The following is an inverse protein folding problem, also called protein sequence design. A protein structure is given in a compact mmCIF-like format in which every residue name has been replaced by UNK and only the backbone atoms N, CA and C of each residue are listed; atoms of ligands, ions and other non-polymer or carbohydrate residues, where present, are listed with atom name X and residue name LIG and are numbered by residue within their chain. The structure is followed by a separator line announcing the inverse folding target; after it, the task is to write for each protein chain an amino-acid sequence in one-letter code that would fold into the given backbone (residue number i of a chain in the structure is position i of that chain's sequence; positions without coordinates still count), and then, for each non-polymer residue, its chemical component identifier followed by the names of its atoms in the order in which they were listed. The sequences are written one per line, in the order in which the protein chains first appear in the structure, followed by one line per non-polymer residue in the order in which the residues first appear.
data_IF_761570381333
#
_entry.id   IF_761570381333
#
_cell.length_a   1.000
_cell.length_b   1.000
_cell.length_c   1.000
_cell.angle_alpha   90.00
_cell.angle_beta   90.00
_cell.angle_gamma   90.00
#
_symmetry.space_group_name_H-M   'P 1'
#
loop_
_entity.id
_entity.type
_entity.pdbx_description
1 polymer ?
#
# COMPACT_ATOMS: atom_id res chain seq x y z
N UNK A 1 -0.43 -24.85 4.99
CA UNK A 1 -1.38 -23.41 5.17
C UNK A 1 -2.58 -24.07 4.79
N UNK A 2 -3.98 -23.31 5.26
CA UNK A 2 -5.14 -22.89 5.03
C UNK A 2 -5.46 -22.16 3.84
N UNK A 3 -6.68 -22.37 3.14
CA UNK A 3 -7.13 -21.32 1.65
C UNK A 3 -8.36 -21.11 2.18
N UNK A 4 -8.78 -19.61 1.49
CA UNK A 4 -9.72 -19.11 1.80
C UNK A 4 -10.33 -18.37 0.15
N UNK A 5 -11.27 -18.92 -0.37
CA UNK A 5 -11.61 -18.08 -1.66
C UNK A 5 -12.84 -16.93 -1.67
N UNK A 6 -12.45 -15.99 -2.10
CA UNK A 6 -13.52 -14.92 -2.12
C UNK A 6 -14.92 -15.33 -3.54
N UNK A 7 -16.03 -15.33 -3.22
CA UNK A 7 -16.89 -16.07 -4.11
C UNK A 7 -17.53 -15.13 -4.50
N UNK A 8 -18.26 -13.89 -3.57
CA UNK A 8 -18.76 -12.49 -3.90
C UNK A 8 -17.92 -11.74 -4.06
N UNK A 9 -18.53 -11.11 -5.47
CA UNK A 9 -18.01 -9.28 -5.98
C UNK A 9 -17.99 -8.25 -5.33
N UNK A 10 -19.18 -7.71 -5.04
CA UNK A 10 -19.85 -6.99 -4.34
C UNK A 10 -19.20 -6.79 -2.77
N UNK A 11 -18.83 -7.68 -1.83
CA UNK A 11 -18.49 -7.88 -0.41
C UNK A 11 -16.96 -7.93 -0.38
N UNK A 12 -16.22 -7.41 0.56
CA UNK A 12 -15.07 -7.54 1.34
C UNK A 12 -15.30 -9.24 2.18
N UNK A 13 -13.85 -10.11 1.83
CA UNK A 13 -13.84 -11.00 2.51
C UNK A 13 -14.08 -11.15 4.11
N UNK A 14 -13.42 -10.18 4.60
CA UNK A 14 -12.83 -9.70 6.13
C UNK A 14 -13.65 -8.27 6.14
N UNK A 15 -14.09 -7.78 6.82
CA UNK A 15 -14.53 -6.46 7.57
C UNK A 15 -13.85 -6.39 8.68
N UNK A 16 -13.02 -5.62 9.36
CA UNK A 16 -12.94 -5.33 10.94
C UNK A 16 -13.73 -4.07 10.69
N UNK A 17 -14.02 -4.21 12.13
CA UNK A 17 -15.34 -2.77 12.62
C UNK A 17 -14.50 -2.78 14.21
N UNK A 18 -15.47 -1.65 15.00
CA UNK A 18 -15.64 -1.46 16.20
C UNK A 18 -14.43 -1.63 17.00
N UNK A 19 -12.98 -1.13 16.38
CA UNK A 19 -11.64 -1.07 16.77
C UNK A 19 -11.84 -2.79 17.39
N UNK A 20 -11.35 -3.92 16.28
CA UNK A 20 -11.51 -5.25 16.33
C UNK A 20 -10.05 -5.20 15.87
N UNK A 21 -8.81 -6.02 16.78
CA UNK A 21 -8.07 -6.78 16.46
C UNK A 21 -8.19 -8.39 15.70
N UNK A 22 -7.61 -8.78 14.60
CA UNK A 22 -6.93 -9.37 13.93
C UNK A 22 -5.60 -9.76 13.33
N UNK A 23 -5.33 -10.71 13.61
CA UNK A 23 -3.92 -11.70 13.22
C UNK A 23 -4.20 -13.19 12.31
N UNK A 24 -3.72 -13.30 11.04
CA UNK A 24 -3.62 -13.70 10.16
C UNK A 24 -2.40 -14.76 9.86
N UNK A 25 -2.73 -16.00 10.22
CA UNK A 25 -0.90 -16.73 9.73
C UNK A 25 -1.14 -17.76 9.05
N UNK A 26 -0.13 -18.19 8.59
CA UNK A 26 -0.43 -19.79 7.69
C UNK A 26 -1.92 -20.00 7.07
N UNK A 27 -2.35 -19.00 6.33
CA UNK A 27 -3.85 -18.80 5.23
C UNK A 27 -3.17 -18.14 4.11
N UNK A 28 -3.66 -18.69 3.13
CA UNK A 28 -3.81 -18.17 1.42
C UNK A 28 -5.14 -17.81 1.48
N UNK A 29 -4.90 -16.31 0.68
CA UNK A 29 -5.97 -15.92 0.11
C UNK A 29 -6.75 -15.37 -0.80
N UNK A 30 -7.74 -16.04 -1.71
CA UNK A 30 -8.24 -15.62 -2.98
C UNK A 30 -8.62 -14.65 -3.58
N UNK A 31 -8.67 -13.50 -4.09
CA UNK A 31 -9.47 -12.64 -3.80
C UNK A 31 -10.03 -12.87 -5.46
N UNK A 32 -11.32 -12.79 -5.99
CA UNK A 32 -12.38 -13.48 -6.94
C UNK A 32 -11.42 -12.62 -8.19
N UNK A 33 -11.44 -13.44 -9.42
CA UNK A 33 -10.60 -13.11 -10.43
C UNK A 33 -12.22 -12.62 -10.95
N UNK A 34 -13.32 -12.36 -10.85
CA UNK A 34 -14.50 -12.13 -11.66
C UNK A 34 -15.07 -10.79 -10.56
N UNK A 35 -14.46 -10.18 -10.33
CA UNK A 35 -15.13 -8.60 -9.25
C UNK A 35 -15.28 -8.01 -10.27
N UNK A 36 -16.15 -7.55 -10.78
CA UNK A 36 -16.98 -6.53 -11.56
C UNK A 36 -16.94 -4.80 -11.16
N UNK A 37 -16.99 -5.12 -9.34
CA UNK A 37 -16.99 -3.53 -8.44
C UNK A 37 -15.45 -3.35 -8.22
N UNK A 38 -15.11 -1.84 -8.40
CA UNK A 38 -14.63 -1.05 -8.49
C UNK A 38 -14.50 -0.26 -7.39
N UNK A 39 -13.86 -0.55 -6.47
CA UNK A 39 -14.41 -0.32 -4.45
C UNK A 39 -14.02 -1.29 -3.36
N UNK A 40 -14.35 -2.17 -3.57
CA UNK A 40 -14.25 -2.90 -2.94
C UNK A 40 -13.07 -4.15 -2.37
N UNK A 41 -12.11 -3.72 -1.16
CA UNK A 41 -11.27 -4.57 -0.56
C UNK A 41 -11.39 -6.05 -1.02
N UNK A 42 -10.42 -6.74 -0.67
CA UNK A 42 -10.81 -8.42 -0.24
C UNK A 42 -10.73 -8.51 0.82
N UNK A 43 -9.87 -7.40 2.09
CA UNK A 43 -9.83 -7.19 3.19
C UNK A 43 -10.01 -5.81 3.72
N UNK A 44 -11.25 -5.31 4.37
CA UNK A 44 -11.03 -3.62 4.76
C UNK A 44 -10.86 -3.96 6.55
N UNK A 45 -10.03 -2.57 6.45
CA UNK A 45 -9.57 -2.13 8.01
C UNK A 45 -10.18 -1.04 8.36
N UNK A 46 -11.41 -1.34 8.93
CA UNK A 46 -11.98 0.37 9.25
C UNK A 46 -11.07 0.76 10.18
N UNK A 47 -11.71 2.17 10.91
CA UNK A 47 -11.23 2.73 11.35
C UNK A 47 -11.34 2.27 12.97
N UNK A 48 -10.26 2.90 13.66
CA UNK A 48 -9.70 2.36 14.83
C UNK A 48 -9.11 0.90 15.15
N UNK A 49 -9.58 -0.26 13.90
CA UNK A 49 -9.07 -1.66 14.17
C UNK A 49 -8.01 -2.04 13.46
N UNK A 50 -7.47 -3.04 13.68
CA UNK A 50 -5.83 -3.06 13.84
C UNK A 50 -5.79 -4.76 12.88
N UNK A 51 -5.03 -4.90 11.54
CA UNK A 51 -4.85 -6.33 11.13
C UNK A 51 -3.34 -6.35 11.36
N UNK A 52 -3.20 -7.54 11.75
CA UNK A 52 -1.81 -8.25 11.38
C UNK A 52 -1.51 -9.23 10.31
N UNK A 53 -0.71 -9.88 9.87
CA UNK A 53 -0.76 -10.59 8.72
C UNK A 53 0.97 -11.45 9.17
N UNK A 54 0.82 -12.22 9.39
CA UNK A 54 2.01 -12.86 9.61
C UNK A 54 3.18 -13.92 9.07
N UNK A 55 3.87 -15.18 9.39
CA UNK A 55 4.14 -16.08 8.99
C UNK A 55 3.46 -16.85 7.83
N UNK A 56 3.97 -17.27 7.03
CA UNK A 56 3.37 -18.07 6.02
C UNK A 56 1.65 -17.35 5.40
N UNK A 57 1.33 -16.14 5.73
CA UNK A 57 0.01 -15.24 4.87
C UNK A 57 0.84 -14.83 3.88
N UNK A 58 -0.24 -15.14 3.13
CA UNK A 58 -0.27 -15.08 1.42
C UNK A 58 -1.66 -14.40 1.03
N UNK A 59 -1.68 -13.33 0.22
CA UNK A 59 -2.92 -12.64 -0.25
C UNK A 59 -2.50 -12.95 -1.68
N UNK A 60 -3.56 -13.36 -2.25
CA UNK A 60 -3.66 -13.17 -3.99
C UNK A 60 -4.76 -12.38 -4.08
N UNK A 61 -4.65 -11.07 -4.79
CA UNK A 61 -5.70 -10.22 -4.59
C UNK A 61 -6.76 -10.62 -5.98
N UNK A 62 -6.26 -11.09 -6.86
CA UNK A 62 -6.99 -12.07 -7.76
C UNK A 62 -6.95 -10.83 -9.38
N UNK A 63 -7.79 -11.20 -10.02
CA UNK A 63 -7.51 -11.24 -11.86
C UNK A 63 -8.68 -9.95 -12.46
N UNK A 64 -8.17 -8.51 -12.03
CA UNK A 64 -9.64 -8.01 -12.37
C UNK A 64 -9.93 -7.61 -13.66
N UNK A 65 -10.80 -7.33 -14.35
CA UNK A 65 -11.13 -7.04 -15.73
C UNK A 65 -10.24 -5.47 -15.56
N UNK A 66 -10.32 -5.32 -17.48
CA UNK A 66 -9.51 -3.85 -17.68
C UNK A 66 -9.77 -2.24 -17.17
N UNK A 67 -11.39 -2.41 -16.66
CA UNK A 67 -11.89 -1.04 -15.94
C UNK A 67 -11.97 -1.32 -14.15
N UNK A 68 -11.32 -2.53 -13.68
CA UNK A 68 -11.35 -2.66 -12.38
C UNK A 68 -10.68 -2.43 -11.11
N UNK A 69 -10.10 -1.14 -10.25
CA UNK A 69 -9.40 -1.14 -9.79
C UNK A 69 -9.47 -2.00 -8.51
N UNK A 70 -9.17 -3.24 -8.73
CA UNK A 70 -9.55 -4.21 -7.43
C UNK A 70 -7.99 -4.33 -5.97
N UNK A 71 -8.74 -4.04 -5.12
CA UNK A 71 -7.95 -3.69 -3.89
C UNK A 71 -7.78 -5.18 -2.59
N UNK A 72 -6.09 -5.16 -2.85
CA UNK A 72 -6.12 -6.13 -1.78
C UNK A 72 -6.40 -5.88 -0.60
N UNK A 73 -5.95 -5.21 0.26
CA UNK A 73 -6.30 -4.63 1.63
C UNK A 73 -6.29 -3.10 1.46
N UNK A 74 -8.05 -2.61 2.06
CA UNK A 74 -7.44 -0.78 2.49
C UNK A 74 -8.00 -1.11 4.02
N UNK A 75 -6.95 0.26 4.57
CA UNK A 75 -6.35 0.43 5.37
C UNK A 75 -7.31 1.78 5.95
N UNK A 76 -8.28 1.98 6.62
CA UNK A 76 -9.24 3.28 7.03
C UNK A 76 -8.17 3.87 7.81
N UNK A 77 -9.08 5.36 8.04
CA UNK A 77 -8.57 6.46 8.62
C UNK A 77 -8.35 5.64 10.24
N UNK A 78 -7.04 5.80 11.11
CA UNK A 78 -6.99 5.48 12.42
C UNK A 78 -6.52 4.09 12.69
N UNK A 79 -6.46 3.56 11.34
CA UNK A 79 -6.52 2.05 11.24
C UNK A 79 -4.90 1.54 11.46
N UNK A 80 -5.02 0.69 11.80
CA UNK A 80 -3.20 -0.75 11.54
C UNK A 80 -3.76 -1.01 10.66
N UNK A 81 -2.74 -1.37 9.86
CA UNK A 81 -1.84 -2.71 8.96
C UNK A 81 -0.70 -2.52 9.81
N UNK A 82 -0.33 -4.58 9.92
CA UNK A 82 1.06 -4.41 10.18
C UNK A 82 1.59 -5.66 9.94
N UNK A 83 2.43 -6.08 8.76
CA UNK A 83 2.90 -6.75 7.84
C UNK A 83 4.93 -7.63 8.83
N UNK A 84 4.45 -8.71 9.17
CA UNK A 84 5.41 -9.14 9.93
C UNK A 84 6.11 -11.05 9.36
N UNK A 85 6.91 -10.81 9.66
CA UNK A 85 7.71 -12.41 9.14
C UNK A 85 8.11 -12.14 7.73
N UNK A 86 7.47 -13.47 6.78
CA UNK A 86 7.31 -13.52 5.83
C UNK A 86 5.72 -13.60 5.01
N UNK A 87 4.82 -13.09 5.16
CA UNK A 87 3.58 -12.51 5.50
C UNK A 87 4.02 -11.46 3.96
N UNK A 88 2.84 -12.14 2.56
CA UNK A 88 2.94 -11.75 1.48
C UNK A 88 1.88 -11.36 0.70
N UNK A 89 1.80 -9.82 0.44
CA UNK A 89 0.56 -9.68 -0.27
C UNK A 89 1.07 -9.33 -2.32
N UNK A 90 0.65 -10.02 -2.94
CA UNK A 90 1.06 -9.73 -4.03
C UNK A 90 -0.33 -10.30 -5.27
N UNK A 91 0.43 -10.62 -6.71
CA UNK A 91 -0.78 -10.84 -8.41
C UNK A 91 -1.84 -10.41 -8.19
N UNK A 92 -1.92 -8.90 -7.56
CA UNK A 92 -3.10 -8.26 -8.31
C UNK A 92 -3.08 -8.05 -9.78
N UNK A 93 -3.67 -8.30 -10.71
CA UNK A 93 -3.24 -8.12 -11.83
C UNK A 93 -3.75 -6.41 -12.71
N UNK A 94 -4.50 -5.38 -11.55
CA UNK A 94 -4.61 -4.38 -12.25
C UNK A 94 -5.25 -3.59 -11.33
N UNK A 95 -4.58 -3.49 -10.56
CA UNK A 95 -5.15 -3.11 -8.92
C UNK A 95 -3.92 -2.34 -7.74
N UNK A 96 -4.62 -2.20 -6.62
CA UNK A 96 -3.83 -1.63 -5.44
C UNK A 96 -3.73 -2.59 -4.61
N UNK A 97 -2.10 -2.87 -4.64
CA UNK A 97 -2.38 -4.33 -3.30
C UNK A 97 -2.95 -3.86 -1.98
N UNK A 98 -2.39 -2.52 -1.72
CA UNK A 98 -2.55 -2.08 -0.18
C UNK A 98 -3.04 -0.46 -0.65
N UNK A 99 -4.11 -0.45 -0.22
CA UNK A 99 -4.91 1.34 0.21
C UNK A 99 -4.25 1.53 1.73
N UNK A 100 -3.90 2.77 1.69
CA UNK A 100 -3.77 3.20 3.26
C UNK A 100 -4.49 4.93 2.85
N UNK A 101 -5.67 5.26 3.89
CA UNK A 101 -6.07 6.47 4.31
C UNK A 101 -4.94 7.40 4.69
N UNK A 102 -5.60 8.44 4.16
CA UNK A 102 -4.47 9.89 5.05
C UNK A 102 -3.67 9.63 6.27
N UNK A 103 -5.06 9.09 7.38
CA UNK A 103 -4.32 8.69 8.66
C UNK A 103 -4.19 7.72 9.47
N UNK A 104 -4.78 6.67 8.16
CA UNK A 104 -3.80 5.20 8.05
C UNK A 104 -2.68 5.01 8.63
N UNK A 105 -2.69 3.63 9.01
CA UNK A 105 -1.07 3.46 9.43
C UNK A 105 -0.55 2.00 8.68
N UNK A 106 0.71 1.98 8.30
CA UNK A 106 1.16 0.45 7.39
C UNK A 106 2.36 0.78 8.63
N UNK A 107 2.69 -0.42 9.40
CA UNK A 107 3.72 -0.87 9.65
C UNK A 107 4.41 -2.29 9.19
N UNK A 108 5.83 -1.99 8.75
CA UNK A 108 6.56 -3.13 8.06
C UNK A 108 7.60 -3.58 9.07
N UNK A 109 7.48 -4.62 9.88
CA UNK A 109 8.15 -5.76 10.61
C UNK A 109 8.79 -6.87 9.80
N UNK A 110 8.99 -6.92 8.44
CA UNK A 110 8.96 -8.02 7.91
C UNK A 110 8.05 -7.88 6.65
N UNK A 111 7.78 -9.02 6.05
CA UNK A 111 6.54 -9.38 4.61
C UNK A 111 7.24 -8.53 3.59
N UNK A 112 6.12 -8.62 2.50
CA UNK A 112 6.45 -8.51 1.38
C UNK A 112 5.13 -7.85 0.63
N UNK A 113 5.15 -6.39 -0.18
CA UNK A 113 4.08 -6.28 -0.99
C UNK A 113 4.53 -5.85 -2.03
N UNK A 114 4.39 -7.30 -3.01
CA UNK A 114 4.98 -6.84 -4.91
C UNK A 114 3.29 -6.27 -5.59
N UNK A 115 4.09 -5.98 -6.54
CA UNK A 115 3.12 -5.46 -7.88
C UNK A 115 3.56 -6.27 -8.98
N UNK A 116 2.70 -6.57 -9.62
CA UNK A 116 3.38 -7.70 -10.44
C UNK A 116 4.13 -6.88 -11.97
N UNK A 117 4.50 -8.08 -11.92
CA UNK A 117 5.77 -7.15 -12.85
C UNK A 117 5.45 -7.11 -14.72
N UNK A 118 3.99 -7.45 -14.86
CA UNK A 118 3.62 -7.69 -16.78
C UNK A 118 2.07 -6.93 -16.56
N UNK A 119 1.99 -6.12 -16.66
CA UNK A 119 0.44 -5.39 -17.19
C UNK A 119 0.41 -4.43 -18.32
N UNK A 120 -0.19 -4.31 -19.43
CA UNK A 120 0.32 -3.59 -20.50
C UNK A 120 -1.23 -2.21 -20.46
N UNK A 121 -1.63 -1.79 -19.33
CA UNK A 121 -1.98 -0.95 -18.74
C UNK A 121 -1.23 0.13 -17.18
N UNK A 122 -0.25 -0.13 -17.22
CA UNK A 122 0.67 0.76 -16.44
C UNK A 122 0.26 0.97 -14.61
N UNK A 123 -0.46 0.08 -14.48
CA UNK A 123 -1.23 -0.23 -13.17
C UNK A 123 -0.61 -0.82 -12.16
N UNK A 124 0.78 -0.98 -12.03
CA UNK A 124 1.93 -1.83 -10.88
C UNK A 124 1.46 -1.01 -9.41
N UNK A 125 0.95 -0.94 -8.99
CA UNK A 125 0.68 -0.33 -7.40
C UNK A 125 0.71 -0.96 -6.07
N UNK A 126 1.66 -1.29 -5.37
CA UNK A 126 1.87 -1.97 -4.72
C UNK A 126 1.32 -0.95 -3.45
N UNK A 127 1.15 0.03 -3.42
CA UNK A 127 0.80 0.41 -2.38
C UNK A 127 0.45 1.90 -2.42
N UNK A 128 -0.74 2.17 -2.69
CA UNK A 128 -1.23 3.96 -2.42
C UNK A 128 -1.30 4.32 -1.37
N UNK A 129 -1.13 5.42 -1.23
CA UNK A 129 -1.20 5.78 0.12
C UNK A 129 -2.10 7.67 -0.37
N UNK A 130 -3.11 7.62 -0.11
CA UNK A 130 -4.07 8.70 0.02
C UNK A 130 -3.29 9.96 0.72
N UNK A 131 -3.81 10.89 -0.12
CA UNK A 131 -3.13 12.40 0.51
C UNK A 131 -4.88 12.92 0.90
N UNK A 132 -4.63 13.40 2.51
CA UNK A 132 -5.97 14.77 2.73
C UNK A 132 -5.47 16.17 2.65
N UNK A 133 -5.98 16.43 1.41
CA UNK A 133 -5.75 18.15 1.59
C UNK A 133 -6.58 19.02 2.44
N UNK A 134 -6.61 19.83 3.24
CA UNK A 134 -7.05 20.32 3.86
C UNK A 134 -6.44 22.29 4.04
N UNK A 135 -6.92 23.10 2.92
CA UNK A 135 -6.44 24.31 2.51
C UNK A 135 -5.00 23.94 1.88
N UNK A 136 -3.91 24.82 2.44
CA UNK A 136 -2.09 24.65 1.95
C UNK A 136 -1.73 23.33 2.25
N UNK A 137 -2.12 22.62 3.41
CA UNK A 137 -1.63 21.34 4.05
C UNK A 137 -2.13 20.18 3.37
N UNK A 138 -1.10 19.06 3.13
CA UNK A 138 -1.06 18.08 2.69
C UNK A 138 -1.04 16.80 3.68
N UNK A 139 -1.40 16.33 4.05
CA UNK A 139 -1.12 15.16 5.16
C UNK A 139 -1.10 13.71 4.51
N UNK A 140 -0.13 13.01 4.18
CA UNK A 140 0.35 11.22 3.48
C UNK A 140 0.55 10.48 4.72
N UNK A 141 0.00 9.33 4.54
CA UNK A 141 0.06 8.16 5.74
C UNK A 141 1.50 7.71 5.33
N UNK A 142 2.26 7.96 6.98
CA UNK A 142 3.32 7.46 6.82
C UNK A 142 3.83 5.80 7.38
N UNK A 143 4.77 4.86 5.92
CA UNK A 143 4.81 3.96 6.39
C UNK A 143 5.78 3.87 7.39
N UNK A 144 5.71 2.80 8.52
CA UNK A 144 7.30 2.54 9.56
C UNK A 144 7.38 1.99 9.70
N UNK A 145 8.70 1.24 8.90
CA UNK A 145 9.78 0.31 8.93
C UNK A 145 10.29 0.06 10.02
N UNK A 146 10.20 -1.34 11.24
CA UNK A 146 10.84 -1.66 12.27
C UNK A 146 12.07 -2.65 12.25
N UNK A 147 12.23 -3.25 10.98
CA UNK A 147 12.92 -4.53 11.05
C UNK A 147 13.66 -3.96 9.57
N UNK A 148 14.66 -4.55 9.15
CA UNK A 148 15.38 -4.80 7.81
C UNK A 148 14.15 -5.17 6.90
N UNK A 149 13.45 -4.95 6.08
CA UNK A 149 12.97 -5.32 4.79
C UNK A 149 13.25 -6.47 4.17
N UNK A 150 12.90 -7.43 3.70
CA UNK A 150 12.98 -8.68 2.73
C UNK A 150 14.21 -7.93 1.57
N UNK A 151 15.44 -8.67 1.13
CA UNK A 151 16.22 -8.55 0.04
C UNK A 151 15.16 -8.05 -1.58
N UNK A 152 14.03 -9.08 -1.46
CA UNK A 152 13.44 -9.08 -2.43
C UNK A 152 12.39 -7.88 -2.58
N UNK A 153 12.26 -7.18 -1.52
CA UNK A 153 11.07 -6.10 -1.38
C UNK A 153 10.97 -5.39 -2.53
N UNK A 154 10.14 -5.06 -3.19
CA UNK A 154 9.77 -3.70 -4.00
C UNK A 154 8.64 -2.59 -3.86
N UNK A 155 8.30 -1.94 -3.41
CA UNK A 155 7.56 -0.90 -3.35
C UNK A 155 7.14 0.36 -4.12
N UNK A 156 5.84 0.09 -4.73
CA UNK A 156 5.95 0.90 -6.16
C UNK A 156 4.60 2.02 -5.35
N UNK A 157 4.66 2.98 -4.88
CA UNK A 157 4.16 3.84 -3.96
C UNK A 157 3.37 4.56 -5.30
N UNK A 158 2.17 4.61 -5.32
CA UNK A 158 1.10 5.72 -5.90
C UNK A 158 0.81 7.02 -5.06
N UNK A 159 0.85 7.85 -4.86
CA UNK A 159 0.39 9.32 -4.13
C UNK A 159 0.05 10.40 -5.57
N UNK A 160 -1.63 9.20 -6.57
CA UNK A 160 -2.06 10.02 -6.73
C UNK A 160 -2.81 11.69 -6.36
N UNK A 161 -3.17 11.50 -4.94
CA UNK A 161 -4.14 12.45 -4.82
C UNK A 161 -2.90 13.85 -4.21
N UNK A 162 -1.80 13.32 -3.70
CA UNK A 162 -0.94 13.80 -3.54
C UNK A 162 -0.29 15.08 -5.01
N UNK A 163 -0.25 14.14 -5.94
CA UNK A 163 -0.11 15.43 -7.45
C UNK A 163 -1.53 15.94 -8.19
N UNK A 164 -2.61 15.53 -7.87
CA UNK A 164 -3.52 16.17 -8.13
C UNK A 164 -3.36 17.66 -6.96
N UNK A 165 -2.96 17.49 -5.78
CA UNK A 165 -2.90 18.91 -4.93
C UNK A 165 -2.03 19.41 -5.53
N UNK A 166 -1.24 19.26 -6.50
CA UNK A 166 0.07 20.46 -6.91
C UNK A 166 -0.18 21.57 -7.42
N UNK A 167 -1.43 21.45 -8.24
CA UNK A 167 -2.14 23.03 -9.05
C UNK A 167 -2.28 24.13 -7.71
N UNK A 168 -2.28 23.51 -6.48
CA UNK A 168 -2.93 24.46 -5.34
C UNK A 168 -1.42 24.30 -3.89
N UNK A 169 -1.00 23.62 -4.01
CA UNK A 169 -0.01 23.67 -2.93
C UNK A 169 1.58 23.15 -3.54
N UNK A 170 2.44 23.77 -3.21
CA UNK A 170 4.01 23.25 -3.23
C UNK A 170 4.52 22.51 -2.66
N UNK A 171 4.67 20.90 -3.01
CA UNK A 171 5.62 19.85 -2.26
C UNK A 171 6.23 20.11 -1.44
N UNK A 172 6.36 19.77 0.09
CA UNK A 172 7.30 19.77 0.86
C UNK A 172 8.72 18.93 0.48
N UNK A 173 9.14 18.88 2.18
CA UNK A 173 10.04 17.86 2.16
C UNK A 173 9.11 16.93 2.74
N UNK A 174 7.76 15.57 2.73
CA UNK A 174 6.83 15.23 3.39
C UNK A 174 7.56 14.05 3.61
N UNK A 175 7.01 13.36 4.85
CA UNK A 175 8.35 12.14 5.00
C UNK A 175 6.85 10.81 4.34
N UNK A 176 7.51 10.44 3.80
CA UNK A 176 6.75 9.15 3.03
C UNK A 176 6.64 7.41 3.87
N UNK A 177 8.06 7.49 4.31
CA UNK A 177 8.50 6.19 4.85
C UNK A 177 9.24 6.97 6.03
N UNK A 178 9.48 5.86 7.38
CA UNK A 178 10.43 6.56 8.36
C UNK A 178 10.70 4.99 9.05
N UNK A 179 12.28 4.96 9.52
CA UNK A 179 12.33 4.02 11.05
C UNK A 179 12.12 4.04 12.53
N UNK A 180 12.12 3.52 12.98
CA UNK A 180 11.78 3.61 14.46
C UNK A 180 13.32 3.89 15.34
N UNK A 181 13.30 4.37 16.53
CA UNK A 181 13.97 4.23 17.88
C UNK A 181 15.10 2.84 17.46
N UNK A 182 14.42 1.93 16.74
CA UNK A 182 14.89 0.28 17.10
C UNK A 182 15.86 0.03 15.44
N UNK A 183 15.61 0.64 14.44
CA UNK A 183 15.91 0.54 12.98
C UNK A 183 16.11 1.67 12.10
N UNK A 184 17.08 1.98 12.14
CA UNK A 184 17.78 3.37 11.16
C UNK A 184 17.23 2.58 9.65
N UNK A 185 16.43 3.15 8.79
CA UNK A 185 16.77 3.53 7.73
C UNK A 185 18.07 3.33 6.62
N UNK A 186 18.30 3.04 6.00
CA UNK A 186 19.45 2.94 5.22
C UNK A 186 19.51 3.04 3.49
N UNK A 187 20.33 3.35 2.88
CA UNK A 187 20.19 3.29 1.11
C UNK A 187 19.67 1.97 0.88
N UNK A 188 20.01 0.89 0.85
CA UNK A 188 19.50 -0.29 1.00
C UNK A 188 17.93 -0.44 0.85
N UNK A 189 17.28 0.51 2.26
CA UNK A 189 15.85 0.67 2.18
C UNK A 189 15.13 1.52 1.39
N UNK A 190 16.42 2.57 0.88
CA UNK A 190 15.74 3.81 0.23
C UNK A 190 15.38 3.04 -1.31
N UNK A 191 16.14 1.88 -1.55
CA UNK A 191 16.24 1.41 -3.02
C UNK A 191 15.17 0.28 -3.02
N UNK A 192 14.42 -0.04 -2.15
CA UNK A 192 13.31 -0.46 -1.99
C UNK A 192 11.70 0.05 -1.99
N UNK A 193 12.05 1.46 -2.47
CA UNK A 193 10.52 2.18 -2.55
C UNK A 193 10.87 2.62 -3.76
N UNK A 194 9.79 2.43 -4.45
CA UNK A 194 9.83 3.15 -5.88
C UNK A 194 8.62 3.97 -6.21
N UNK A 195 8.60 5.37 -6.97
CA UNK A 195 7.36 6.16 -7.33
C UNK A 195 6.90 5.46 -8.72
N UNK A 196 5.63 5.24 -8.57
CA UNK A 196 4.95 4.61 -9.69
C UNK A 196 5.86 5.69 -11.07
N UNK A 197 5.87 4.78 -12.51
CA UNK A 197 6.38 5.46 -13.45
C UNK A 197 5.80 5.57 -14.50
N UNK A 198 4.08 4.88 -14.20
CA UNK A 198 3.00 4.76 -15.41
C UNK A 198 1.88 5.94 -14.54
N UNK A 199 1.27 6.42 -15.45
CA UNK A 199 -0.08 7.70 -15.12
C UNK A 199 -0.88 7.79 -16.26
N UNK A 200 -2.33 7.50 -15.37
CA UNK A 200 -3.35 7.66 -16.91
C UNK A 200 -3.09 9.59 -17.11
N UNK A 201 -2.88 9.65 -18.19
CA UNK A 201 -2.68 10.95 -19.07
C UNK A 201 -1.08 11.24 -19.14
N UNK A 202 -0.06 10.15 -19.34
CA UNK A 202 1.22 10.92 -20.09
C UNK A 202 2.44 11.26 -18.55
N UNK A 203 2.13 11.68 -17.69
CA UNK A 203 2.72 11.51 -16.61
C UNK A 203 3.20 10.71 -16.52
N UNK A 204 4.42 10.86 -15.44
CA UNK A 204 4.92 9.79 -14.74
C UNK A 204 5.35 10.72 -13.58
N UNK A 205 5.58 9.93 -12.30
CA UNK A 205 5.81 10.39 -10.90
C UNK A 205 7.20 10.62 -10.84
N UNK A 206 8.14 9.78 -11.40
CA UNK A 206 9.33 9.83 -11.19
C UNK A 206 10.04 11.09 -12.07
N UNK A 207 9.38 11.64 -13.08
CA UNK A 207 9.66 12.95 -14.02
C UNK A 207 9.58 14.40 -13.28
N UNK A 208 9.04 13.97 -11.90
CA UNK A 208 8.69 15.30 -11.05
C UNK A 208 8.90 15.30 -9.69
N UNK A 209 8.97 14.15 -9.52
CA UNK A 209 9.11 14.16 -7.73
C UNK A 209 10.37 13.02 -7.73
N UNK A 210 10.98 12.97 -6.71
CA UNK A 210 12.46 12.20 -6.17
C UNK A 210 11.94 11.69 -4.89
N UNK A 211 12.14 10.30 -4.72
CA UNK A 211 12.67 10.01 -2.90
C UNK A 211 13.98 10.01 -2.71
N UNK A 212 13.86 10.28 -1.06
CA UNK A 212 15.57 10.76 -1.02
C UNK A 212 15.65 10.30 0.75
N UNK A 213 16.69 9.97 1.21
CA UNK A 213 16.84 9.41 2.47
C UNK A 213 17.36 10.84 3.47
N UNK A 214 16.68 11.23 4.32
CA UNK A 214 16.80 12.36 5.60
C UNK A 214 17.03 11.72 6.77
N UNK A 215 17.82 11.46 7.30
CA UNK A 215 18.23 10.80 8.62
C UNK A 215 17.33 9.67 8.65
N UNK A 216 16.67 9.27 9.78
CA UNK A 216 16.14 8.04 9.51
C UNK A 216 14.02 8.24 8.66
N UNK A 217 14.17 8.74 7.10
CA UNK A 217 13.07 8.82 6.71
C UNK A 217 13.49 8.97 5.69
N UNK A 218 12.31 8.39 4.85
CA UNK A 218 12.19 8.70 2.90
C UNK A 218 11.21 10.16 2.73
N UNK A 219 11.91 10.90 2.54
CA UNK A 219 11.16 11.70 1.99
C UNK A 219 10.65 11.89 0.63
N UNK A 220 9.89 12.98 0.27
CA UNK A 220 9.12 13.01 -1.81
C UNK A 220 9.48 14.75 -1.58
N UNK A 221 10.53 15.07 -2.81
CA UNK A 221 10.32 16.27 -3.21
C UNK A 221 9.92 16.65 -4.41
N UNK A 222 9.91 17.75 -4.95
CA UNK A 222 10.44 18.03 -6.36
C UNK A 222 11.39 17.88 -7.12
N UNK A 223 11.90 17.48 -8.11
CA UNK A 223 13.20 17.87 -8.84
C UNK A 223 13.18 19.44 -9.32
#
# INVERSE_FOLDING_TARGET
NYSISRTASDKSLFELTNGASLKLTNLNIYGNADAHLAEVACIFVRASCKLTLGNGFELYSGNGNDNDQLIGISVGDNATLIMEGDAEISKSIKGQEVLVAPTGILQLKGGKIKAREEGTYGSERSLCLQAAINGNQVTIPTVTVENELPADSDFKLDLYDYLLSRSTVRPGAETVVKGTDSYTLTDSDLMKFHLMTNTTGGMTYDSYLELYLDGNAIKIRAK
#
